data_IF_253076941609
#
_entry.id   IF_253076941609
#
_cell.length_a   1.000
_cell.length_b   1.000
_cell.length_c   1.000
_cell.angle_alpha   90.00
_cell.angle_beta   90.00
_cell.angle_gamma   90.00
#
_symmetry.space_group_name_H-M   'P 1'
#
loop_
_entity.id
_entity.type
_entity.pdbx_description
1 polymer ?
#
# COMPACT_ATOMS: atom_id res chain seq x y z
N UNK A 1 -14.19 31.26 52.73
CA UNK A 1 -13.34 30.11 51.74
C UNK A 1 -14.15 29.73 50.73
N UNK A 2 -13.88 30.18 49.53
CA UNK A 2 -14.24 29.46 48.27
C UNK A 2 -12.84 28.82 47.78
N UNK A 3 -14.08 27.76 47.75
CA UNK A 3 -12.59 26.08 46.93
C UNK A 3 -13.46 26.72 45.19
N UNK A 4 -12.36 27.49 44.90
CA UNK A 4 -12.71 27.05 43.43
C UNK A 4 -12.00 26.15 42.80
N UNK A 5 -13.27 25.17 42.62
CA UNK A 5 -13.37 23.92 42.08
C UNK A 5 -12.65 24.29 40.47
N UNK A 6 -11.30 23.95 40.24
CA UNK A 6 -11.11 23.76 39.06
C UNK A 6 -11.05 22.40 38.08
N UNK A 7 -12.55 22.38 37.63
CA UNK A 7 -12.86 21.63 36.57
C UNK A 7 -11.43 21.51 35.52
N UNK A 8 -11.19 20.01 35.57
CA UNK A 8 -10.23 19.78 34.68
C UNK A 8 -10.70 19.86 32.98
N UNK A 9 -9.88 20.52 32.10
CA UNK A 9 -9.86 20.44 30.59
C UNK A 9 -10.06 19.02 30.44
N UNK A 10 -11.60 18.54 29.85
CA UNK A 10 -11.48 17.21 29.11
C UNK A 10 -11.29 17.89 27.42
N UNK A 11 -10.44 17.09 26.59
CA UNK A 11 -10.45 17.41 25.23
C UNK A 11 -10.59 16.18 24.27
N UNK A 12 -11.06 16.00 23.37
CA UNK A 12 -11.69 15.15 22.62
C UNK A 12 -10.32 14.21 21.96
N UNK A 13 -9.51 13.13 22.04
CA UNK A 13 -8.93 12.07 21.27
C UNK A 13 -9.43 11.53 20.24
N UNK A 14 -9.51 11.40 18.82
CA UNK A 14 -9.81 10.02 17.76
C UNK A 14 -8.48 9.23 18.12
N UNK A 15 -8.97 7.94 18.27
CA UNK A 15 -8.78 6.80 18.07
C UNK A 15 -8.61 5.91 16.76
N UNK A 16 -7.49 6.43 15.88
CA UNK A 16 -7.79 5.56 14.63
C UNK A 16 -7.59 4.21 14.68
N UNK A 17 -8.61 3.26 13.73
CA UNK A 17 -8.63 2.32 14.25
C UNK A 17 -7.68 1.56 12.85
N UNK A 18 -7.13 0.32 13.37
CA UNK A 18 -6.31 -0.64 12.47
C UNK A 18 -6.91 -0.90 11.17
N UNK A 19 -6.10 -0.29 10.06
CA UNK A 19 -6.61 -0.50 8.94
C UNK A 19 -6.38 -2.34 8.81
N UNK A 20 -7.62 -3.12 8.26
CA UNK A 20 -7.87 -4.42 7.89
C UNK A 20 -6.21 -4.93 6.60
N UNK A 21 -6.28 -5.92 6.86
CA UNK A 21 -5.27 -6.61 5.72
C UNK A 21 -5.87 -7.20 4.40
N UNK A 22 -4.98 -7.03 3.33
CA UNK A 22 -5.45 -7.53 2.13
C UNK A 22 -4.32 -9.01 2.03
N UNK A 23 -4.95 -9.95 1.97
CA UNK A 23 -4.23 -11.43 2.64
C UNK A 23 -4.65 -12.37 0.98
N UNK A 24 -4.22 -13.14 -0.29
CA UNK A 24 -4.00 -14.07 -1.27
C UNK A 24 -4.70 -15.45 -0.78
N UNK A 25 -5.16 -16.11 -1.68
CA UNK A 25 -6.38 -17.27 -1.44
C UNK A 25 -5.56 -18.25 0.01
N UNK A 26 -4.05 -18.26 -0.29
CA UNK A 26 -3.10 -19.08 0.37
C UNK A 26 -3.15 -18.53 2.07
N UNK A 27 -3.50 -17.21 2.18
CA UNK A 27 -3.28 -16.73 3.33
C UNK A 27 -1.69 -15.77 2.92
N UNK A 28 -1.52 -15.46 2.41
CA UNK A 28 -0.48 -14.92 2.32
C UNK A 28 -0.37 -13.15 2.40
N UNK A 29 0.25 -12.02 3.03
CA UNK A 29 -0.01 -10.87 3.05
C UNK A 29 0.43 -9.87 1.89
N UNK A 30 -0.81 -9.69 1.09
CA UNK A 30 -0.43 -8.90 0.01
C UNK A 30 -0.35 -7.28 0.37
N UNK A 31 -0.82 -6.85 1.44
CA UNK A 31 -1.00 -5.54 2.09
C UNK A 31 -1.53 -5.33 3.56
N UNK A 32 -0.52 -4.41 3.97
CA UNK A 32 -0.41 -4.80 5.56
C UNK A 32 -0.25 -3.08 6.45
N UNK A 33 -1.08 -3.02 7.30
CA UNK A 33 -0.36 -2.08 8.02
C UNK A 33 0.40 -1.90 9.17
N UNK A 34 1.32 -1.26 9.52
CA UNK A 34 2.38 -1.63 10.56
C UNK A 34 2.58 -0.11 11.02
N UNK A 35 2.56 -0.44 12.43
CA UNK A 35 2.84 1.18 13.43
C UNK A 35 3.95 1.38 13.19
N UNK A 36 4.46 2.37 12.67
CA UNK A 36 5.79 2.95 12.66
C UNK A 36 5.34 4.34 13.96
N UNK A 37 6.64 4.72 13.83
CA UNK A 37 6.74 6.07 15.30
C UNK A 37 7.26 7.29 14.58
N UNK A 38 7.15 8.24 14.47
CA UNK A 38 7.26 9.43 14.92
C UNK A 38 8.01 10.05 16.01
N UNK A 39 9.37 10.29 15.98
CA UNK A 39 9.98 10.66 17.35
C UNK A 39 10.66 12.36 17.35
N UNK A 40 9.78 13.42 18.16
CA UNK A 40 10.27 14.36 18.65
C UNK A 40 10.73 14.96 19.51
N UNK A 41 11.50 16.08 20.05
CA UNK A 41 12.10 16.30 21.11
C UNK A 41 11.32 18.08 21.37
N UNK A 42 10.90 17.92 22.49
CA UNK A 42 10.85 19.33 23.35
C UNK A 42 12.26 20.08 23.84
N UNK A 43 12.70 20.73 23.45
CA UNK A 43 14.07 21.11 23.47
C UNK A 43 13.80 22.18 24.48
N UNK A 44 12.96 22.72 24.63
CA UNK A 44 12.68 23.55 25.76
C UNK A 44 12.38 23.05 27.13
N UNK A 45 12.16 21.49 27.09
CA UNK A 45 11.49 20.92 28.44
C UNK A 45 12.30 21.42 29.46
N UNK A 46 11.85 21.62 30.91
CA UNK A 46 12.20 22.04 31.97
C UNK A 46 12.90 23.42 31.78
N UNK A 47 13.04 23.97 31.07
CA UNK A 47 14.05 25.39 31.22
C UNK A 47 13.60 26.28 32.09
N UNK A 48 12.27 26.62 32.08
CA UNK A 48 11.13 27.45 32.83
C UNK A 48 11.39 27.09 34.41
N UNK A 49 11.36 25.85 34.44
CA UNK A 49 11.67 25.35 35.81
C UNK A 49 12.94 25.90 36.74
N UNK A 50 14.30 25.40 35.68
CA UNK A 50 15.18 25.60 36.09
C UNK A 50 15.37 27.08 36.45
N UNK A 51 15.09 27.93 35.57
CA UNK A 51 15.03 29.40 35.73
C UNK A 51 14.69 30.18 37.17
N UNK A 52 13.81 29.67 37.49
CA UNK A 52 13.04 29.79 38.89
C UNK A 52 13.79 28.96 40.17
N UNK A 53 14.72 27.82 39.69
CA UNK A 53 15.10 27.14 41.16
C UNK A 53 16.94 27.84 41.49
N UNK A 54 17.52 27.77 42.55
CA UNK A 54 18.46 28.11 42.98
C UNK A 54 19.50 27.35 42.47
N UNK A 55 19.35 25.89 41.82
CA UNK A 55 20.62 25.39 41.46
C UNK A 55 20.34 25.18 39.69
N UNK A 56 19.39 26.39 39.33
CA UNK A 56 19.06 26.03 37.99
C UNK A 56 20.21 26.23 36.62
N UNK A 57 21.03 26.75 36.95
CA UNK A 57 22.34 27.35 36.15
C UNK A 57 23.53 25.54 36.09
N UNK A 58 23.29 24.83 37.28
CA UNK A 58 23.38 23.64 37.36
C UNK A 58 23.00 22.21 36.53
N UNK A 59 21.58 22.41 36.89
CA UNK A 59 20.81 21.44 36.45
C UNK A 59 20.70 21.83 34.54
N UNK A 60 20.96 23.01 34.14
CA UNK A 60 21.11 23.37 32.52
C UNK A 60 22.09 22.60 32.44
N UNK A 61 22.98 22.70 32.89
CA UNK A 61 24.72 22.40 32.27
C UNK A 61 24.50 20.73 31.97
N UNK A 62 23.79 19.92 33.22
CA UNK A 62 23.69 18.75 33.46
C UNK A 62 22.80 18.27 32.39
N UNK A 63 21.44 19.13 32.05
CA UNK A 63 20.68 18.55 30.83
C UNK A 63 21.58 19.11 29.28
N UNK A 64 22.24 20.13 29.35
CA UNK A 64 22.91 20.19 27.73
C UNK A 64 24.15 19.09 28.17
N UNK A 65 25.12 18.63 29.28
CA UNK A 65 25.93 17.63 29.02
C UNK A 65 24.81 16.17 28.24
N UNK A 66 23.69 15.87 28.94
CA UNK A 66 22.72 14.50 28.45
C UNK A 66 22.44 14.72 27.14
N UNK A 67 22.19 15.52 26.34
CA UNK A 67 21.32 16.17 25.53
C UNK A 67 23.09 15.69 24.41
N UNK A 68 24.07 16.31 24.70
CA UNK A 68 25.58 15.97 23.96
C UNK A 68 25.74 15.17 23.87
N UNK A 69 25.09 13.87 25.12
CA UNK A 69 25.81 12.55 25.20
C UNK A 69 24.78 11.59 24.27
N UNK A 70 23.32 11.87 24.14
CA UNK A 70 22.12 11.56 23.44
C UNK A 70 22.60 11.86 22.10
N UNK A 71 23.04 12.79 21.60
CA UNK A 71 23.43 13.28 20.48
C UNK A 71 24.53 12.16 19.96
N UNK A 72 25.62 11.82 20.61
CA UNK A 72 26.73 10.49 20.22
C UNK A 72 26.00 9.46 20.47
N UNK A 73 24.96 9.21 21.06
CA UNK A 73 23.93 7.68 21.12
C UNK A 73 22.97 7.73 19.67
N UNK A 74 22.86 8.69 19.06
CA UNK A 74 21.76 8.92 18.05
C UNK A 74 22.42 7.75 16.88
N UNK A 75 23.30 8.41 16.38
CA UNK A 75 23.48 7.79 15.23
C UNK A 75 23.75 5.82 14.69
N UNK A 76 23.97 5.78 16.62
CA UNK A 76 24.50 3.88 16.70
C UNK A 76 23.04 3.28 16.64
N UNK A 77 21.65 3.80 16.84
CA UNK A 77 20.79 3.29 16.91
C UNK A 77 19.84 3.66 15.54
N UNK A 78 19.95 4.66 14.98
CA UNK A 78 19.42 5.53 13.65
C UNK A 78 20.47 5.46 12.20
N UNK A 79 20.62 4.07 11.98
CA UNK A 79 22.02 3.97 11.28
C UNK A 79 21.87 4.40 9.83
N UNK A 80 20.52 4.19 9.00
CA UNK A 80 19.84 4.42 7.97
C UNK A 80 19.65 5.64 7.58
N UNK A 81 19.46 6.92 9.19
CA UNK A 81 19.64 8.52 8.23
C UNK A 81 20.84 8.25 8.04
N UNK A 82 21.81 8.47 8.31
CA UNK A 82 23.27 8.62 8.19
C UNK A 82 23.55 9.98 8.30
N UNK A 83 23.14 10.21 9.84
CA UNK A 83 22.76 11.66 9.94
C UNK A 83 24.23 11.36 11.18
N UNK A 84 25.13 12.41 11.39
CA UNK A 84 26.40 12.59 12.68
C UNK A 84 26.01 12.93 14.01
N UNK A 85 26.38 12.66 14.40
CA UNK A 85 26.37 13.24 16.21
C UNK A 85 26.51 14.95 16.57
N UNK A 86 27.58 15.53 15.67
CA UNK A 86 27.19 17.15 15.55
C UNK A 86 25.82 17.28 14.68
N UNK A 87 25.45 16.74 13.50
CA UNK A 87 24.09 17.37 13.52
C UNK A 87 22.57 17.07 14.50
N UNK A 88 23.28 15.79 15.17
CA UNK A 88 22.04 16.36 16.21
C UNK A 88 21.97 17.26 17.47
N UNK A 89 23.90 17.02 17.63
CA UNK A 89 23.89 18.13 18.96
C UNK A 89 23.45 19.26 18.51
N UNK A 90 24.35 19.69 16.92
CA UNK A 90 23.11 21.14 16.79
C UNK A 90 21.96 21.14 16.58
N UNK A 91 21.10 20.00 16.34
CA UNK A 91 19.64 20.53 16.26
C UNK A 91 19.20 20.44 17.71
N UNK A 92 19.58 19.77 18.51
CA UNK A 92 19.25 19.81 19.59
C UNK A 92 19.28 21.37 20.55
N UNK A 93 20.91 21.49 20.92
CA UNK A 93 21.03 22.66 21.34
C UNK A 93 20.26 24.03 19.88
N UNK A 94 20.35 23.83 19.17
CA UNK A 94 20.02 25.92 18.57
C UNK A 94 18.01 25.37 18.78
N UNK A 95 17.57 24.09 18.87
CA UNK A 95 16.45 23.96 19.39
C UNK A 95 16.07 24.63 20.66
N UNK A 96 17.15 24.13 21.92
CA UNK A 96 17.10 25.23 23.01
C UNK A 96 16.97 26.20 22.93
N UNK A 97 18.13 26.58 22.63
CA UNK A 97 18.30 28.56 22.02
C UNK A 97 17.18 28.98 21.74
N UNK A 98 16.37 28.63 21.02
CA UNK A 98 15.55 28.85 20.10
C UNK A 98 13.53 28.74 20.65
N UNK A 99 13.93 27.85 21.76
CA UNK A 99 12.54 27.78 22.62
C UNK A 99 12.04 26.46 21.85
N UNK A 100 12.17 25.67 20.82
CA UNK A 100 11.59 24.92 20.27
C UNK A 100 11.16 23.96 20.89
N UNK A 101 9.88 23.41 20.64
CA UNK A 101 9.13 22.11 21.43
C UNK A 101 9.07 21.07 20.57
N UNK A 102 9.34 21.39 19.46
CA UNK A 102 8.88 20.54 18.77
C UNK A 102 9.72 20.17 17.62
N UNK A 103 10.77 19.29 17.62
CA UNK A 103 11.65 19.12 16.51
C UNK A 103 12.09 18.06 16.42
N UNK A 104 12.01 17.28 15.37
CA UNK A 104 12.30 15.88 14.80
C UNK A 104 13.62 15.17 14.90
N UNK A 105 13.49 13.85 16.16
CA UNK A 105 15.10 13.16 16.20
C UNK A 105 14.81 12.03 14.83
N UNK A 106 13.67 11.87 14.68
CA UNK A 106 13.70 10.25 13.85
C UNK A 106 12.10 10.47 13.23
N UNK A 107 12.13 9.93 11.98
CA UNK A 107 10.60 9.73 11.32
C UNK A 107 10.50 8.87 11.44
N UNK A 108 9.51 7.58 10.86
CA UNK A 108 9.18 6.35 10.18
C UNK A 108 10.22 5.38 10.60
N UNK A 109 10.30 5.05 12.23
CA UNK A 109 11.12 4.00 12.65
C UNK A 109 9.98 3.21 13.29
N UNK A 110 9.98 1.57 12.88
CA UNK A 110 9.98 0.81 13.71
C UNK A 110 9.88 0.41 15.31
N UNK A 111 8.64 -0.23 16.01
CA UNK A 111 9.00 -0.58 17.34
C UNK A 111 9.84 -0.51 17.70
N UNK A 112 11.14 -1.72 17.18
CA UNK A 112 12.02 -2.34 18.29
C UNK A 112 13.10 -0.84 17.92
N UNK A 113 13.27 -0.16 17.18
CA UNK A 113 14.16 1.13 17.12
C UNK A 113 13.40 1.95 17.92
N UNK A 114 12.38 2.50 17.91
CA UNK A 114 11.64 3.35 19.04
C UNK A 114 12.17 2.53 20.93
N UNK A 115 11.97 1.12 20.64
CA UNK A 115 12.61 0.65 22.36
C UNK A 115 14.16 0.96 22.79
N UNK A 116 15.18 0.78 21.48
CA UNK A 116 16.33 1.28 21.68
C UNK A 116 16.51 2.81 22.09
N UNK A 117 15.47 3.72 21.21
CA UNK A 117 15.55 4.94 21.68
C UNK A 117 15.69 5.27 23.14
N UNK A 118 14.62 4.60 23.52
CA UNK A 118 14.04 4.53 25.27
C UNK A 118 14.70 4.30 25.63
N UNK A 119 15.87 4.10 25.47
CA UNK A 119 17.18 2.96 26.45
C UNK A 119 18.37 4.39 26.42
N UNK A 120 18.49 5.41 25.49
CA UNK A 120 19.31 6.32 25.64
C UNK A 120 19.67 7.33 26.52
N UNK A 121 20.32 7.91 26.55
CA UNK A 121 21.15 8.88 28.15
C UNK A 121 19.94 9.92 27.40
N UNK A 122 18.98 10.77 28.46
CA UNK A 122 17.99 11.58 28.46
C UNK A 122 16.58 11.16 27.96
N UNK A 123 16.46 9.82 27.18
CA UNK A 123 15.50 9.59 26.84
C UNK A 123 14.54 8.55 27.51
N UNK A 124 16.11 7.96 27.95
CA UNK A 124 15.20 6.97 29.34
C UNK A 124 14.52 7.62 30.12
N UNK A 125 14.85 8.93 30.68
CA UNK A 125 14.35 9.79 31.76
C UNK A 125 12.64 9.60 31.72
N UNK A 126 11.83 10.44 32.68
CA UNK A 126 10.30 10.06 32.14
C UNK A 126 10.71 11.25 31.52
N UNK A 127 9.04 11.24 30.67
CA UNK A 127 9.01 12.20 29.50
C UNK A 127 8.95 13.43 29.82
N UNK A 128 8.21 13.95 31.03
CA UNK A 128 8.16 15.64 31.74
C UNK A 128 9.40 15.69 31.52
N UNK A 129 10.96 15.30 31.96
CA UNK A 129 12.21 15.52 31.76
C UNK A 129 13.04 15.28 30.77
N UNK A 130 12.46 14.11 29.61
CA UNK A 130 13.13 13.83 28.49
C UNK A 130 12.95 14.91 27.55
N UNK A 131 11.72 15.24 27.23
CA UNK A 131 11.47 16.15 26.15
C UNK A 131 10.83 15.25 25.03
N UNK A 132 11.32 13.80 25.11
CA UNK A 132 10.98 12.87 23.90
C UNK A 132 9.31 12.99 23.78
N UNK A 133 8.76 13.10 22.51
CA UNK A 133 7.79 12.78 21.98
C UNK A 133 7.42 12.04 21.17
N UNK A 134 6.59 11.37 21.54
CA UNK A 134 6.15 9.71 20.34
C UNK A 134 5.01 10.31 19.52
N UNK A 135 4.92 10.07 18.66
CA UNK A 135 3.41 10.22 17.76
C UNK A 135 3.97 8.54 16.68
N UNK A 136 2.66 7.27 16.56
CA UNK A 136 1.87 6.95 16.20
C UNK A 136 1.39 7.33 14.85
N UNK A 137 1.73 6.36 13.81
CA UNK A 137 1.46 6.69 12.38
C UNK A 137 1.13 5.65 12.23
N UNK A 138 0.02 4.65 11.27
CA UNK A 138 0.45 3.43 10.66
C UNK A 138 0.56 4.05 9.16
N UNK A 139 1.54 3.09 8.71
CA UNK A 139 2.39 2.61 6.84
C UNK A 139 1.62 1.49 6.49
N UNK A 140 0.94 1.91 5.48
CA UNK A 140 0.67 1.12 5.13
C UNK A 140 1.51 -0.43 4.07
N UNK A 141 2.20 -1.04 3.96
CA UNK A 141 2.92 -1.88 3.20
C UNK A 141 2.64 -2.98 2.70
N UNK A 142 3.60 -3.01 1.38
CA UNK A 142 3.12 -3.97 0.54
C UNK A 142 4.26 -5.37 0.35
N UNK A 143 4.19 -6.24 1.09
CA UNK A 143 5.72 -7.20 1.24
C UNK A 143 5.39 -7.53 -0.17
N UNK A 144 5.09 -7.87 -0.79
CA UNK A 144 5.63 -7.98 -2.85
C UNK A 144 5.71 -6.68 -3.57
N UNK A 145 6.49 -5.88 -2.80
CA UNK A 145 6.64 -4.52 -3.35
C UNK A 145 5.77 -4.05 -4.98
N UNK A 146 6.23 -4.60 -6.24
CA UNK A 146 5.91 -4.01 -7.23
C UNK A 146 4.56 -5.70 -7.67
N UNK A 147 4.54 -6.53 -7.11
CA UNK A 147 3.54 -7.61 -7.77
C UNK A 147 2.11 -7.24 -7.07
N UNK A 148 1.34 -7.32 -8.58
CA UNK A 148 -0.04 -6.80 -8.07
C UNK A 148 -0.64 -5.59 -7.78
N UNK A 149 0.33 -5.19 -7.74
CA UNK A 149 0.81 -3.56 -7.17
C UNK A 149 -0.63 -2.95 -7.43
N UNK A 150 -0.62 -2.65 -8.49
CA UNK A 150 -2.48 -2.06 -9.48
C UNK A 150 -3.55 -2.89 -8.82
N UNK A 151 -4.11 -4.32 -9.15
CA UNK A 151 -4.83 -4.85 -8.57
C UNK A 151 -5.19 -4.56 -7.03
N UNK A 152 -4.29 -5.09 -6.19
CA UNK A 152 -4.31 -4.61 -4.78
C UNK A 152 -4.57 -2.69 -4.90
N UNK A 153 -3.69 -1.82 -5.49
CA UNK A 153 -4.14 -0.61 -5.37
C UNK A 153 -3.59 0.06 -4.61
N UNK A 154 -4.22 1.32 -3.58
CA UNK A 154 -4.05 2.06 -2.78
C UNK A 154 -5.27 3.05 -2.70
N UNK A 155 -5.00 3.85 -1.43
CA UNK A 155 -5.99 4.80 -1.41
C UNK A 155 -5.04 5.83 -1.10
N UNK A 156 -5.77 6.94 -1.46
CA UNK A 156 -4.66 8.28 -1.13
C UNK A 156 -5.23 9.81 -1.04
N UNK A 157 -5.28 9.88 0.15
CA UNK A 157 -5.61 11.58 0.51
C UNK A 157 -5.22 12.74 -0.07
N UNK A 158 -5.74 13.14 -1.26
CA UNK A 158 -4.97 14.26 -1.86
C UNK A 158 -5.75 15.64 -1.58
N UNK A 159 -5.19 16.82 -0.62
CA UNK A 159 -5.40 18.03 -0.41
C UNK A 159 -6.72 18.53 -0.47
N UNK A 160 -6.99 18.71 -1.81
CA UNK A 160 -7.68 18.79 -2.40
C UNK A 160 -9.13 18.23 -2.99
N UNK A 161 -9.88 18.03 -1.57
CA UNK A 161 -10.98 17.18 -1.58
C UNK A 161 -11.28 15.61 -2.25
N UNK A 162 -10.46 15.05 -3.25
CA UNK A 162 -10.76 14.37 -3.91
C UNK A 162 -9.52 13.28 -3.16
N UNK A 163 -9.99 11.85 -2.50
CA UNK A 163 -9.61 10.63 -2.07
C UNK A 163 -9.54 9.47 -3.68
N UNK A 164 -8.45 9.41 -3.91
CA UNK A 164 -8.34 8.80 -4.96
C UNK A 164 -8.28 6.65 -4.41
N UNK A 165 -9.37 6.24 -4.96
CA UNK A 165 -9.51 5.27 -4.68
C UNK A 165 -9.34 3.74 -5.92
N UNK A 166 -8.16 3.14 -5.37
CA UNK A 166 -7.78 2.55 -6.43
C UNK A 166 -7.49 0.88 -6.02
N UNK A 167 -8.22 -0.46 -6.77
CA UNK A 167 -7.97 -1.27 -6.90
C UNK A 167 -8.33 -2.52 -5.63
N UNK A 168 -8.55 -3.16 -5.05
CA UNK A 168 -9.16 -3.82 -3.75
C UNK A 168 -8.90 -2.67 -2.57
N UNK A 169 -8.03 -2.17 -2.49
CA UNK A 169 -7.65 -1.23 -1.76
C UNK A 169 -8.76 -0.12 -1.53
N UNK A 170 -8.83 0.54 -2.66
CA UNK A 170 -10.00 1.30 -2.92
C UNK A 170 -11.30 0.91 -2.75
N UNK A 171 -11.97 -0.15 -3.64
CA UNK A 171 -13.14 -0.91 -3.48
C UNK A 171 -13.62 -1.00 -2.25
N UNK A 172 -12.81 -2.11 -1.49
CA UNK A 172 -13.21 -2.63 -0.44
C UNK A 172 -12.84 -1.71 0.88
N UNK A 173 -12.98 -0.30 0.47
CA UNK A 173 -12.27 0.86 1.56
C UNK A 173 -13.32 0.60 2.81
N UNK A 174 -14.49 0.56 2.68
CA UNK A 174 -15.48 0.76 3.59
C UNK A 174 -15.35 -0.26 4.67
N UNK A 175 -14.82 -1.63 4.19
CA UNK A 175 -14.46 -2.90 5.33
C UNK A 175 -13.08 -2.56 5.78
N UNK A 176 -12.22 -2.25 5.20
CA UNK A 176 -10.73 -2.16 5.54
C UNK A 176 -10.03 -1.15 6.73
N UNK A 177 -10.90 -0.12 6.94
CA UNK A 177 -10.95 1.42 7.17
C UNK A 177 -11.04 1.17 8.68
N UNK A 178 -12.07 0.59 9.19
CA UNK A 178 -12.85 0.21 10.32
C UNK A 178 -13.60 1.58 10.59
N UNK A 179 -13.48 1.83 11.87
CA UNK A 179 -14.50 3.03 12.24
C UNK A 179 -13.55 3.55 13.56
N UNK A 180 -13.65 4.87 13.78
CA UNK A 180 -12.79 5.72 14.73
C UNK A 180 -13.34 5.83 15.84
N UNK A 181 -12.59 5.65 16.93
CA UNK A 181 -13.04 5.58 18.52
C UNK A 181 -12.69 6.77 18.65
N UNK A 182 -13.56 7.53 19.84
CA UNK A 182 -13.39 8.47 21.01
C UNK A 182 -12.78 8.27 21.94
N UNK A 183 -11.94 8.67 22.34
CA UNK A 183 -11.58 9.16 24.24
C UNK A 183 -11.33 10.31 25.08
N UNK A 184 -11.75 10.35 26.13
CA UNK A 184 -11.86 11.93 26.40
C UNK A 184 -10.32 11.62 27.48
N UNK A 185 -9.65 13.04 27.03
CA UNK A 185 -8.11 12.82 28.27
C UNK A 185 -8.18 13.87 28.92
N UNK A 186 -8.56 13.93 30.45
CA UNK A 186 -8.38 14.75 31.54
C UNK A 186 -6.80 15.63 31.43
N UNK A 187 -6.75 16.99 31.35
CA UNK A 187 -5.63 17.68 31.05
C UNK A 187 -5.41 17.59 33.22
N UNK A 188 -4.73 17.03 33.35
CA UNK A 188 -4.23 17.18 34.91
C UNK A 188 -2.89 18.03 35.37
N UNK A 189 -3.16 19.67 35.92
CA UNK A 189 -2.17 20.46 36.22
C UNK A 189 -1.02 20.76 34.90
N UNK A 190 -1.90 20.52 34.00
CA UNK A 190 -0.76 21.64 32.80
C UNK A 190 0.39 20.67 32.06
N UNK A 191 -0.05 19.65 32.13
CA UNK A 191 1.02 18.24 31.24
C UNK A 191 0.39 16.92 30.81
N UNK A 192 0.35 16.49 31.20
CA UNK A 192 -0.49 15.00 31.43
C UNK A 192 -1.63 14.97 30.88
N UNK A 193 -1.94 14.61 30.04
CA UNK A 193 -2.75 14.27 29.06
C UNK A 193 -3.16 12.46 29.95
N UNK A 194 -4.54 12.24 31.03
CA UNK A 194 -4.53 10.91 31.72
C UNK A 194 -6.10 10.74 30.54
N UNK A 195 -6.11 9.27 30.36
CA UNK A 195 -7.51 9.09 29.86
C UNK A 195 -8.56 8.82 31.68
N UNK A 196 -9.95 9.17 30.55
CA UNK A 196 -10.51 9.68 31.93
C UNK A 196 -11.49 8.27 31.74
N UNK A 197 -11.38 7.47 32.27
CA UNK A 197 -12.34 6.28 33.04
C UNK A 197 -13.71 6.33 33.20
N UNK A 198 -13.88 7.85 33.07
CA UNK A 198 -15.58 7.76 33.84
C UNK A 198 -16.38 8.43 32.44
N UNK A 199 -16.03 8.84 31.00
CA UNK A 199 -16.31 9.27 30.35
C UNK A 199 -16.70 7.82 29.42
N UNK A 200 -17.52 8.18 28.82
CA UNK A 200 -18.48 7.37 27.68
C UNK A 200 -17.36 7.29 26.41
N UNK A 201 -16.97 6.25 26.25
CA UNK A 201 -16.10 5.76 25.13
C UNK A 201 -16.75 5.33 23.87
N UNK A 202 -16.29 6.32 22.88
CA UNK A 202 -16.48 5.19 21.68
C UNK A 202 -15.80 4.22 21.37
N UNK A 203 -16.15 2.51 21.47
CA UNK A 203 -15.23 2.37 20.96
C UNK A 203 -15.04 2.04 19.62
N UNK A 204 -13.29 2.54 19.37
CA UNK A 204 -12.65 2.01 18.11
C UNK A 204 -12.90 0.71 17.07
N UNK A 205 -13.47 0.53 16.15
CA UNK A 205 -13.69 -1.24 15.50
C UNK A 205 -12.60 -0.89 14.66
N UNK A 206 -11.42 -1.87 14.73
CA UNK A 206 -10.85 -2.46 13.40
C UNK A 206 -11.35 -3.21 12.13
N UNK A 207 -10.51 -2.47 11.07
CA UNK A 207 -11.14 -2.92 9.90
C UNK A 207 -10.90 -4.19 9.46
N UNK A 208 -12.13 -4.81 9.09
CA UNK A 208 -11.68 -6.34 8.67
C UNK A 208 -10.94 -6.95 7.49
N UNK A 209 -10.33 -7.60 7.44
CA UNK A 209 -9.10 -8.17 6.50
C UNK A 209 -10.32 -8.92 5.34
N UNK A 210 -9.37 -8.48 3.87
CA UNK A 210 -9.91 -9.54 2.94
C UNK A 210 -8.98 -10.26 2.00
N UNK A 211 -9.97 -11.28 1.85
CA UNK A 211 -9.01 -12.47 1.29
C UNK A 211 -9.40 -12.49 0.21
N UNK A 212 -8.56 -12.90 -0.97
CA UNK A 212 -8.56 -12.59 -2.56
C UNK A 212 -8.50 -13.55 -2.69
N UNK A 213 -8.48 -13.94 -4.31
CA UNK A 213 -8.89 -14.99 -5.00
C UNK A 213 -7.09 -15.47 -5.73
N UNK A 214 -6.58 -14.38 -5.62
CA UNK A 214 -5.19 -13.77 -5.91
C UNK A 214 -4.31 -15.09 -5.51
N UNK A 215 -3.29 -15.47 -5.96
CA UNK A 215 -2.09 -16.42 -5.57
C UNK A 215 -1.14 -15.68 -6.24
N UNK A 216 -0.12 -15.31 -5.07
CA UNK A 216 0.89 -14.71 -5.17
C UNK A 216 2.15 -15.40 -6.01
N UNK A 217 2.42 -16.76 -5.78
CA UNK A 217 3.34 -17.62 -6.18
C UNK A 217 3.01 -17.75 -7.97
N UNK A 218 1.60 -17.87 -8.69
CA UNK A 218 1.43 -17.53 -9.91
C UNK A 218 1.58 -16.20 -10.41
N UNK A 219 1.39 -15.77 -9.74
CA UNK A 219 1.24 -13.80 -10.12
C UNK A 219 3.07 -13.89 -10.30
N UNK A 220 3.96 -13.99 -9.39
CA UNK A 220 4.90 -13.82 -9.64
C UNK A 220 5.36 -15.28 -10.95
N UNK A 221 5.12 -15.84 -11.07
CA UNK A 221 5.49 -17.22 -12.38
C UNK A 221 5.02 -16.04 -13.84
N UNK A 222 3.60 -15.00 -13.60
CA UNK A 222 2.95 -14.78 -14.59
C UNK A 222 3.92 -13.62 -14.58
N UNK A 223 3.87 -12.61 -14.00
CA UNK A 223 4.73 -11.38 -14.05
C UNK A 223 6.26 -11.46 -14.73
N UNK A 224 7.07 -12.86 -14.22
CA UNK A 224 8.26 -13.15 -15.22
C UNK A 224 8.35 -13.12 -16.16
N UNK A 225 7.57 -13.93 -16.71
CA UNK A 225 6.74 -14.77 -18.21
C UNK A 225 6.49 -13.15 -18.97
N UNK A 226 5.59 -12.73 -18.62
CA UNK A 226 5.34 -11.65 -19.25
C UNK A 226 6.35 -10.42 -19.89
N UNK A 227 7.36 -10.22 -18.63
CA UNK A 227 8.41 -9.18 -18.92
C UNK A 227 9.40 -9.92 -19.21
N UNK A 228 10.04 -11.01 -18.99
CA UNK A 228 10.54 -11.86 -20.65
C UNK A 228 10.36 -11.92 -22.30
N UNK A 229 8.88 -12.23 -22.49
CA UNK A 229 8.14 -12.31 -23.82
C UNK A 229 8.72 -10.38 -24.19
N UNK A 230 8.05 -9.58 -23.17
CA UNK A 230 8.18 -8.00 -23.26
C UNK A 230 9.30 -7.50 -23.51
N UNK A 231 10.50 -8.45 -23.41
CA UNK A 231 11.88 -7.25 -23.50
C UNK A 231 12.32 -8.49 -24.61
N UNK A 232 11.66 -8.83 -25.64
CA UNK A 232 12.55 -9.58 -26.98
C UNK A 232 12.18 -8.73 -28.13
N UNK A 233 10.92 -7.84 -27.57
CA UNK A 233 10.74 -6.79 -28.53
C UNK A 233 11.02 -5.53 -28.64
N UNK A 234 11.74 -4.96 -29.37
CA UNK A 234 11.80 -3.28 -28.52
C UNK A 234 10.45 -2.03 -28.66
N UNK A 235 9.50 -2.24 -29.52
CA UNK A 235 8.46 -2.00 -30.41
C UNK A 235 7.03 -2.30 -29.18
N UNK A 236 7.36 -2.75 -28.11
CA UNK A 236 6.14 -3.61 -27.25
C UNK A 236 6.60 -2.52 -25.91
N UNK A 237 5.43 -1.58 -25.85
CA UNK A 237 5.02 -0.43 -24.72
C UNK A 237 4.18 -0.71 -23.84
N UNK A 238 3.40 -2.15 -23.15
CA UNK A 238 2.78 -3.23 -22.98
C UNK A 238 2.14 -4.36 -22.67
N UNK A 239 1.74 -4.56 -21.27
CA UNK A 239 1.24 -6.15 -21.74
C UNK A 239 0.15 -6.47 -20.71
N UNK A 240 -0.45 -7.24 -20.81
CA UNK A 240 -1.60 -7.87 -19.54
C UNK A 240 -1.81 -9.48 -19.66
N UNK A 241 -1.57 -10.09 -18.42
CA UNK A 241 -1.42 -11.71 -18.36
C UNK A 241 -3.01 -11.58 -17.01
N UNK A 242 -3.59 -12.56 -17.64
CA UNK A 242 -4.88 -13.05 -16.61
C UNK A 242 -5.13 -14.21 -16.42
N UNK A 243 -4.82 -14.80 -15.31
CA UNK A 243 -4.99 -16.19 -14.72
C UNK A 243 -6.43 -16.94 -14.51
N UNK A 244 -7.15 -17.48 -14.52
CA UNK A 244 -8.19 -17.71 -14.54
C UNK A 244 -8.05 -19.39 -13.90
N UNK A 245 -8.66 -19.89 -12.98
CA UNK A 245 -9.23 -21.00 -12.52
C UNK A 245 -10.57 -21.20 -12.76
N UNK A 246 -10.26 -22.31 -14.44
CA UNK A 246 -11.23 -22.81 -14.83
C UNK A 246 -12.73 -23.00 -14.48
N UNK A 247 -12.17 -24.07 -13.17
CA UNK A 247 -13.70 -24.52 -12.46
C UNK A 247 -14.68 -23.76 -11.70
N UNK A 248 -13.66 -22.66 -10.99
CA UNK A 248 -14.61 -21.49 -9.83
C UNK A 248 -14.55 -20.07 -10.38
N UNK A 249 -13.76 -19.82 -11.70
CA UNK A 249 -13.76 -18.42 -12.76
C UNK A 249 -13.26 -17.49 -11.68
N UNK A 250 -11.95 -17.92 -10.54
CA UNK A 250 -11.30 -17.28 -9.63
C UNK A 250 -10.02 -16.66 -10.51
N UNK A 251 -10.07 -15.45 -10.51
CA UNK A 251 -8.64 -14.71 -11.09
C UNK A 251 -7.57 -15.25 -9.77
N UNK A 252 -6.58 -15.72 -10.36
CA UNK A 252 -5.25 -16.70 -9.84
C UNK A 252 -3.78 -15.51 -10.07
N UNK A 253 -4.37 -14.83 -10.85
CA UNK A 253 -3.13 -13.46 -11.30
C UNK A 253 -3.77 -12.97 -11.97
N UNK A 254 -3.51 -11.31 -11.96
CA UNK A 254 -3.95 -10.24 -12.72
C UNK A 254 -2.39 -9.53 -13.12
N UNK A 255 -1.72 -9.53 -13.86
CA UNK A 255 -0.21 -8.81 -14.15
C UNK A 255 -0.62 -7.80 -15.34
N UNK A 256 0.02 -6.67 -15.15
CA UNK A 256 0.03 -5.74 -16.12
C UNK A 256 0.87 -4.61 -15.90
N UNK A 257 1.52 -4.80 -17.05
CA UNK A 257 2.88 -3.85 -17.08
C UNK A 257 3.23 -2.70 -18.25
N UNK A 258 3.91 -1.70 -18.14
CA UNK A 258 3.88 -0.65 -18.96
C UNK A 258 5.33 -0.27 -18.90
N UNK A 259 6.05 0.09 -19.80
CA UNK A 259 6.96 0.76 -20.08
C UNK A 259 7.19 2.05 -19.82
N UNK A 260 7.82 2.59 -18.99
CA UNK A 260 8.34 4.14 -17.88
C UNK A 260 9.10 4.63 -19.26
N UNK A 261 9.06 6.12 -18.62
CA UNK A 261 10.00 6.74 -19.86
C UNK A 261 11.88 6.23 -19.98
N UNK A 262 12.09 5.48 -18.81
CA UNK A 262 13.12 4.95 -18.57
C UNK A 262 13.40 3.74 -19.22
N UNK A 263 13.02 3.33 -19.74
CA UNK A 263 12.20 1.88 -20.40
C UNK A 263 12.02 0.62 -19.55
N UNK A 264 11.60 1.00 -17.93
CA UNK A 264 11.29 -0.20 -17.41
C UNK A 264 9.85 -0.60 -17.39
N UNK A 265 9.94 -1.61 -17.01
CA UNK A 265 8.39 -2.14 -17.05
C UNK A 265 8.11 -2.51 -15.61
N UNK A 266 6.71 -1.68 -15.44
CA UNK A 266 5.98 -1.38 -14.19
C UNK A 266 4.52 -1.69 -14.02
N UNK A 267 3.60 -1.85 -13.24
CA UNK A 267 2.26 -1.49 -12.97
C UNK A 267 2.04 -0.59 -12.49
N UNK A 268 1.81 0.55 -13.79
CA UNK A 268 1.36 1.79 -13.52
C UNK A 268 -0.23 1.59 -13.94
N UNK A 269 -0.75 1.11 -14.68
CA UNK A 269 -2.61 1.19 -15.09
C UNK A 269 -2.90 -0.35 -14.93
N UNK A 270 -4.27 -0.82 -14.18
CA UNK A 270 -4.78 -1.71 -14.76
C UNK A 270 -5.36 -2.33 -16.47
N UNK A 271 -4.41 -2.55 -17.47
CA UNK A 271 -4.85 -2.65 -19.13
C UNK A 271 -5.49 -3.96 -18.89
N UNK A 272 -5.41 -4.64 -18.07
CA UNK A 272 -6.76 -6.05 -18.21
C UNK A 272 -8.14 -5.70 -18.17
N UNK A 273 -8.66 -4.51 -17.41
CA UNK A 273 -9.85 -4.07 -17.30
C UNK A 273 -10.17 -2.84 -17.56
N UNK A 274 -8.80 -1.46 -17.92
CA UNK A 274 -9.25 -0.09 -18.29
C UNK A 274 -8.90 -0.03 -19.63
N UNK A 275 -8.21 -1.16 -20.47
CA UNK A 275 -7.59 -0.39 -21.67
C UNK A 275 -8.96 -1.28 -22.82
N UNK A 276 -9.90 0.07 -23.64
CA UNK A 276 -10.66 -1.01 -24.85
C UNK A 276 -9.13 -0.91 -25.80
N UNK A 277 -9.77 -2.18 -26.36
CA UNK A 277 -8.55 -2.43 -27.27
C UNK A 277 -9.36 -3.59 -28.39
N UNK A 278 -9.08 -3.45 -29.50
CA UNK A 278 -9.72 -4.42 -30.59
C UNK A 278 -9.24 -5.92 -29.93
N UNK A 279 -9.53 -6.71 -30.02
CA UNK A 279 -9.71 -8.01 -29.25
C UNK A 279 -9.34 -9.09 -30.47
N UNK A 280 -9.44 -8.66 -31.77
CA UNK A 280 -8.84 -9.22 -32.80
C UNK A 280 -9.52 -10.99 -33.26
N UNK A 281 -8.72 -11.82 -33.68
CA UNK A 281 -9.38 -13.29 -33.66
C UNK A 281 -9.42 -13.90 -32.72
N UNK A 282 -8.96 -13.14 -31.24
CA UNK A 282 -9.41 -13.67 -29.83
C UNK A 282 -10.55 -13.85 -29.51
N UNK A 283 -11.42 -12.66 -30.03
CA UNK A 283 -12.85 -12.49 -30.10
C UNK A 283 -13.69 -13.65 -30.66
N UNK A 284 -12.73 -14.82 -31.30
CA UNK A 284 -13.70 -15.74 -31.70
C UNK A 284 -13.51 -16.99 -30.86
N UNK A 285 -12.96 -17.15 -29.53
CA UNK A 285 -13.12 -18.01 -28.86
C UNK A 285 -14.42 -17.62 -28.34
N UNK A 286 -14.68 -16.15 -27.47
CA UNK A 286 -15.76 -15.58 -27.35
C UNK A 286 -17.26 -16.42 -27.74
N UNK A 287 -17.03 -15.69 -29.77
CA UNK A 287 -18.52 -16.41 -30.11
C UNK A 287 -18.21 -18.08 -29.85
N UNK A 288 -17.47 -18.66 -30.19
CA UNK A 288 -17.69 -20.38 -30.21
C UNK A 288 -18.13 -20.61 -28.85
N UNK A 289 -17.48 -19.91 -27.63
CA UNK A 289 -18.21 -20.31 -26.21
C UNK A 289 -19.76 -20.03 -26.30
N UNK A 290 -19.76 -18.87 -26.56
CA UNK A 290 -21.46 -18.50 -26.86
C UNK A 290 -22.27 -19.14 -27.20
N UNK A 291 -22.06 -19.88 -28.89
CA UNK A 291 -22.51 -20.50 -29.91
C UNK A 291 -22.81 -22.40 -29.11
N UNK A 292 -21.53 -22.63 -28.22
CA UNK A 292 -22.12 -23.87 -27.67
C UNK A 292 -22.61 -23.96 -26.53
N UNK A 293 -22.78 -22.51 -25.68
CA UNK A 293 -23.44 -22.00 -24.15
C UNK A 293 -24.68 -22.45 -24.57
N UNK A 294 -25.07 -21.58 -26.12
CA UNK A 294 -26.62 -21.22 -26.28
C UNK A 294 -27.24 -22.60 -26.90
N UNK A 295 -26.41 -23.37 -27.38
CA UNK A 295 -26.41 -24.98 -27.68
C UNK A 295 -26.62 -25.21 -29.24
N UNK A 296 -26.16 -23.48 -30.35
CA UNK A 296 -26.76 -23.40 -31.61
C UNK A 296 -25.43 -24.45 -31.98
N UNK A 297 -24.31 -24.89 -31.90
CA UNK A 297 -23.51 -25.87 -32.16
C UNK A 297 -23.35 -26.77 -31.21
N UNK A 298 -22.56 -28.17 -31.42
CA UNK A 298 -21.55 -28.78 -31.09
C UNK A 298 -20.13 -29.25 -31.58
N UNK A 299 -19.26 -29.23 -30.58
CA UNK A 299 -17.33 -29.50 -31.02
C UNK A 299 -17.94 -30.31 -32.47
N UNK A 300 -18.55 -31.37 -32.84
CA UNK A 300 -18.35 -32.29 -33.23
C UNK A 300 -19.39 -32.19 -35.02
N UNK A 301 -20.15 -30.66 -34.78
CA UNK A 301 -20.84 -30.49 -35.52
C UNK A 301 -20.04 -30.35 -37.15
N UNK A 302 -20.23 -30.68 -38.68
CA UNK A 302 -19.61 -30.20 -39.51
C UNK A 302 -19.94 -28.97 -40.17
N UNK A 303 -19.21 -28.44 -40.38
CA UNK A 303 -19.15 -26.48 -41.25
C UNK A 303 -18.89 -27.11 -42.42
N UNK A 304 -19.49 -26.62 -43.42
CA UNK A 304 -19.07 -27.36 -44.67
C UNK A 304 -18.29 -25.59 -45.15
N UNK A 305 -16.91 -25.68 -45.80
CA UNK A 305 -16.34 -25.27 -46.25
C UNK A 305 -15.85 -24.74 -47.33
N UNK A 306 -17.05 -24.97 -48.02
CA UNK A 306 -17.01 -24.82 -49.99
C UNK A 306 -15.94 -24.72 -50.66
N UNK A 307 -14.51 -25.76 -49.55
CA UNK A 307 -12.80 -25.78 -50.19
C UNK A 307 -12.69 -23.76 -49.88
N UNK A 308 -12.80 -23.46 -48.77
CA UNK A 308 -12.34 -22.12 -48.80
C UNK A 308 -12.79 -21.38 -49.39
N UNK A 309 -13.77 -21.75 -50.40
CA UNK A 309 -14.66 -20.39 -51.20
C UNK A 309 -15.94 -19.84 -50.19
N UNK A 310 -15.60 -18.59 -49.93
CA UNK A 310 -16.73 -17.45 -49.63
C UNK A 310 -17.67 -16.72 -51.26
N UNK A 311 -18.45 -17.58 -51.23
CA UNK A 311 -19.07 -16.92 -52.97
C UNK A 311 -19.83 -15.81 -52.37
N UNK A 312 -20.41 -15.96 -51.27
CA UNK A 312 -21.46 -14.93 -50.70
C UNK A 312 -20.95 -13.82 -50.51
N UNK A 313 -19.61 -13.25 -49.98
CA UNK A 313 -18.74 -12.08 -49.91
C UNK A 313 -17.64 -11.44 -50.68
N UNK A 314 -18.01 -11.22 -51.81
CA UNK A 314 -17.24 -11.15 -52.65
C UNK A 314 -15.98 -10.17 -52.69
N UNK A 315 -16.13 -9.02 -51.34
CA UNK A 315 -15.82 -7.98 -51.18
C UNK A 315 -14.83 -7.98 -49.90
N UNK A 316 -14.71 -9.19 -49.15
CA UNK A 316 -13.86 -9.96 -48.23
C UNK A 316 -12.99 -10.79 -48.70
N UNK A 317 -11.53 -9.89 -48.76
CA UNK A 317 -10.61 -10.95 -49.14
C UNK A 317 -10.23 -11.87 -48.47
N UNK A 318 -10.31 -13.64 -48.66
CA UNK A 318 -9.80 -14.47 -47.46
C UNK A 318 -8.77 -13.84 -46.80
N UNK A 319 -8.85 -13.85 -45.83
CA UNK A 319 -8.03 -13.76 -44.45
C UNK A 319 -6.68 -15.02 -44.83
N UNK A 320 -5.21 -14.87 -44.78
CA UNK A 320 -4.26 -15.65 -44.92
C UNK A 320 -4.33 -16.79 -44.97
N UNK A 321 -5.03 -17.21 -43.80
CA UNK A 321 -5.36 -18.31 -42.98
C UNK A 321 -5.96 -19.65 -44.27
N UNK A 322 -7.04 -19.08 -44.89
CA UNK A 322 -7.94 -19.36 -45.38
C UNK A 322 -7.21 -20.06 -47.19
N UNK A 323 -6.05 -19.15 -47.22
CA UNK A 323 -5.08 -19.70 -48.49
C UNK A 323 -4.16 -20.41 -47.54
N UNK A 324 -3.69 -20.65 -46.43
CA UNK A 324 -2.64 -21.80 -45.72
C UNK A 324 -3.72 -23.17 -46.12
N UNK A 325 -4.96 -23.23 -45.73
CA UNK A 325 -5.95 -24.20 -45.57
C UNK A 325 -5.98 -24.62 -47.00
N UNK A 326 -5.93 -23.79 -48.58
CA UNK A 326 -6.40 -23.91 -49.79
C UNK A 326 -5.26 -25.17 -50.00
N UNK A 327 -3.96 -24.47 -49.36
CA UNK A 327 -2.10 -25.31 -49.71
C UNK A 327 -2.29 -26.87 -49.31
N UNK A 328 -3.00 -26.61 -48.15
CA UNK A 328 -3.53 -27.85 -47.59
C UNK A 328 -4.59 -28.85 -48.55
N UNK A 329 -5.07 -28.70 -49.65
CA UNK A 329 -5.72 -29.55 -50.14
C UNK A 329 -7.59 -29.37 -49.59
N UNK A 330 -7.96 -28.18 -49.07
CA UNK A 330 -9.15 -27.75 -48.89
C UNK A 330 -10.31 -28.52 -48.30
N UNK A 331 -10.94 -29.11 -47.29
CA UNK A 331 -11.89 -30.19 -47.20
C UNK A 331 -13.27 -29.54 -47.14
N UNK A 332 -13.87 -30.48 -48.01
CA UNK A 332 -15.46 -29.53 -47.98
C UNK A 332 -16.08 -29.19 -47.25
N UNK A 333 -15.70 -29.82 -45.49
CA UNK A 333 -16.36 -30.03 -44.11
C UNK A 333 -15.51 -29.65 -43.48
N UNK A 334 -15.35 -29.63 -42.03
CA UNK A 334 -13.95 -29.40 -41.15
C UNK A 334 -15.01 -29.73 -39.82
N UNK A 335 -14.81 -30.39 -38.97
CA UNK A 335 -15.88 -30.22 -37.53
C UNK A 335 -15.28 -28.72 -36.72
N UNK A 336 -16.47 -28.11 -35.92
CA UNK A 336 -16.30 -26.98 -35.13
C UNK A 336 -14.87 -27.25 -34.50
N UNK A 337 -14.58 -28.21 -33.61
CA UNK A 337 -13.43 -27.99 -32.94
C UNK A 337 -12.29 -28.38 -34.01
N UNK A 338 -12.12 -28.90 -34.86
CA UNK A 338 -10.78 -29.27 -36.08
C UNK A 338 -10.57 -27.59 -36.39
N UNK A 339 -11.56 -26.88 -36.68
CA UNK A 339 -11.86 -25.20 -37.76
C UNK A 339 -11.52 -24.21 -36.69
N UNK A 340 -11.23 -24.44 -35.12
CA UNK A 340 -11.25 -23.50 -34.10
C UNK A 340 -9.76 -24.11 -33.56
N UNK A 341 -9.08 -25.43 -34.06
CA UNK A 341 -7.51 -25.51 -33.93
C UNK A 341 -6.67 -24.97 -34.79
N UNK A 342 -7.42 -24.56 -36.12
CA UNK A 342 -6.26 -24.52 -37.20
C UNK A 342 -6.23 -23.00 -37.41
#
# INVERSE_FOLDING_TARGET
RYVSYFKPKKDRSEIEPQRGSIIDHNGNLLAMSTPMYNVYMDCYVMKEEYAKDKNGAEKEAEWIQKAQQLAKELPAVLKEDGRSASYYSDLILTGRRNKRRYVPIAKGIDHGTLLELKKLTLFRERTYRSGMIVEKEETRQYPYDELARRVIGYVKHNSDTNTLHIGIEGEYNYYLHGTEGLEWKKITDGKDMIQDMDSSVVKVVDGMDIRTTLDIDIQDIADRALRNNMATEEDIVGGCVVVLDVETGAVRAMVNLQKDRNGNFREVFNMATGTPAEPGSVFKAVTLTTLLEDGYIELEDKIATNHGRMDDMPRIKPDGYITSFERNKGVSSISVLDGFKI
#
